data_IF_735832488925
#
_entry.id   IF_735832488925
#
_cell.length_a   1.000
_cell.length_b   1.000
_cell.length_c   1.000
_cell.angle_alpha   90.00
_cell.angle_beta   90.00
_cell.angle_gamma   90.00
#
_symmetry.space_group_name_H-M   'P 1'
#
loop_
_entity.id
_entity.type
_entity.pdbx_description
1 polymer ?
#
# COMPACT_ATOMS: atom_id res chain seq x y z
N UNK A 1 13.65 23.67 -7.08
CA UNK A 1 13.73 22.30 -7.03
C UNK A 1 13.03 22.70 -8.34
N UNK A 2 12.90 22.07 -9.61
CA UNK A 2 12.37 22.31 -10.63
C UNK A 2 10.83 21.12 -10.38
N UNK A 3 9.71 21.29 -11.42
CA UNK A 3 8.79 20.30 -12.05
C UNK A 3 8.98 19.18 -12.05
N UNK A 4 10.17 18.96 -12.72
CA UNK A 4 10.72 17.70 -12.93
C UNK A 4 11.58 16.43 -11.69
N UNK A 5 11.87 17.46 -10.80
CA UNK A 5 12.02 16.90 -9.38
C UNK A 5 10.87 16.04 -8.73
N UNK A 6 10.05 16.82 -8.36
CA UNK A 6 8.59 16.56 -7.61
C UNK A 6 8.11 15.19 -8.48
N UNK A 7 8.02 15.52 -9.82
CA UNK A 7 7.46 14.59 -10.78
C UNK A 7 8.01 12.97 -10.66
N UNK A 8 9.63 12.65 -10.19
CA UNK A 8 10.15 12.32 -10.52
C UNK A 8 10.21 11.33 -8.63
N UNK A 9 9.82 12.46 -7.81
CA UNK A 9 9.57 11.91 -6.63
C UNK A 9 8.28 11.27 -6.55
N UNK A 10 6.90 11.73 -7.10
CA UNK A 10 6.13 10.94 -7.15
C UNK A 10 5.71 9.59 -7.81
N UNK A 11 7.41 9.64 -9.28
CA UNK A 11 7.16 8.10 -9.89
C UNK A 11 7.55 7.23 -8.86
N UNK A 12 8.80 8.17 -7.82
CA UNK A 12 9.70 6.76 -7.52
C UNK A 12 8.35 6.39 -6.01
N UNK A 13 7.80 7.26 -5.58
CA UNK A 13 7.22 7.12 -4.32
C UNK A 13 5.68 5.54 -5.00
N UNK A 14 5.48 5.75 -6.08
CA UNK A 14 4.59 5.01 -6.58
C UNK A 14 5.12 3.14 -7.19
N UNK A 15 6.24 3.73 -7.56
CA UNK A 15 7.47 2.49 -7.71
C UNK A 15 7.70 1.58 -6.80
N UNK A 16 7.89 2.20 -5.24
CA UNK A 16 8.67 1.79 -3.77
C UNK A 16 6.86 1.11 -3.46
N UNK A 17 5.91 1.74 -3.27
CA UNK A 17 4.58 1.22 -3.19
C UNK A 17 4.29 -0.09 -4.00
N UNK A 18 4.31 -0.01 -5.35
CA UNK A 18 3.98 -1.37 -6.03
C UNK A 18 5.14 -2.71 -5.46
N UNK A 19 6.24 -1.95 -5.73
CA UNK A 19 7.38 -3.03 -4.90
C UNK A 19 7.09 -3.73 -4.27
N UNK A 20 7.14 -2.92 -3.13
CA UNK A 20 6.75 -3.44 -1.93
C UNK A 20 5.41 -4.33 -1.12
N UNK A 21 4.15 -4.09 -1.89
CA UNK A 21 3.31 -4.72 -2.11
C UNK A 21 3.38 -6.00 -3.16
N UNK A 22 4.08 -6.29 -4.04
CA UNK A 22 4.17 -7.06 -4.72
C UNK A 22 5.10 -8.15 -3.89
N UNK A 23 6.15 -7.33 -3.07
CA UNK A 23 6.84 -8.44 -2.18
C UNK A 23 6.27 -9.11 -0.78
N UNK A 24 5.01 -8.33 -0.41
CA UNK A 24 4.22 -8.64 0.93
C UNK A 24 3.54 -9.55 0.26
N UNK A 25 2.50 -9.47 -1.32
CA UNK A 25 2.05 -10.74 -2.09
C UNK A 25 2.99 -12.21 -2.25
N UNK A 26 4.03 -11.92 -2.54
CA UNK A 26 4.79 -13.13 -2.79
C UNK A 26 5.11 -13.68 -1.23
N UNK A 27 5.41 -13.14 -0.42
CA UNK A 27 5.52 -13.79 0.79
C UNK A 27 4.81 -14.57 0.94
N UNK A 28 3.23 -13.79 1.22
CA UNK A 28 1.92 -14.60 1.39
C UNK A 28 1.67 -15.21 0.69
N UNK A 29 2.00 -15.79 -0.69
CA UNK A 29 1.87 -16.71 -1.45
C UNK A 29 2.29 -18.06 -0.95
N UNK A 30 4.37 -17.69 -0.76
CA UNK A 30 4.79 -18.45 0.05
C UNK A 30 4.75 -18.91 1.42
N UNK A 31 4.14 -18.74 2.23
CA UNK A 31 3.50 -19.36 3.16
C UNK A 31 2.56 -20.04 2.92
N UNK A 32 1.40 -20.16 1.88
CA UNK A 32 0.40 -21.34 1.43
C UNK A 32 -0.91 -20.44 0.87
N UNK A 33 -0.54 -19.07 0.93
CA UNK A 33 -1.94 -18.00 0.88
C UNK A 33 -2.16 -17.63 -0.93
N UNK A 34 -3.51 -18.33 -0.54
CA UNK A 34 -4.22 -17.57 -2.02
C UNK A 34 -4.40 -16.17 -1.86
N UNK A 35 -4.52 -15.29 -3.35
CA UNK A 35 -5.12 -14.31 -3.32
C UNK A 35 -6.47 -14.69 -4.12
N UNK A 36 -7.55 -13.60 -3.86
CA UNK A 36 -8.84 -13.77 -4.00
C UNK A 36 -9.29 -13.00 -5.66
N UNK A 37 -8.60 -12.36 -5.95
CA UNK A 37 -8.29 -10.79 -6.69
C UNK A 37 -7.07 -11.01 -7.71
N UNK A 38 -7.36 -10.57 -8.64
CA UNK A 38 -5.91 -10.18 -9.42
C UNK A 38 -5.25 -9.17 -9.33
N UNK A 39 -3.94 -9.55 -9.09
CA UNK A 39 -2.72 -8.52 -8.89
C UNK A 39 -3.00 -7.09 -8.87
N UNK A 40 -3.41 -6.73 -10.06
CA UNK A 40 -3.98 -5.38 -10.40
C UNK A 40 -4.63 -4.65 -9.88
N UNK A 41 -6.14 -5.38 -9.34
CA UNK A 41 -6.84 -5.08 -8.60
C UNK A 41 -6.58 -4.46 -7.08
N UNK A 42 -5.45 -5.46 -6.40
CA UNK A 42 -4.52 -5.14 -5.20
C UNK A 42 -3.94 -3.97 -5.11
N UNK A 43 -3.20 -3.67 -6.50
CA UNK A 43 -2.44 -2.24 -6.77
C UNK A 43 -3.20 -1.50 -6.39
N UNK A 44 -4.22 -0.88 -7.22
CA UNK A 44 -5.37 0.14 -7.85
C UNK A 44 -5.99 0.36 -6.25
N UNK A 45 -6.53 -0.60 -5.74
CA UNK A 45 -6.28 0.05 -4.04
C UNK A 45 -5.66 0.18 -2.97
N UNK A 46 -4.24 -0.18 -3.19
CA UNK A 46 -3.62 0.36 -2.27
C UNK A 46 -3.07 2.20 -2.83
N UNK A 47 -2.91 2.31 -4.41
CA UNK A 47 -2.34 3.22 -4.82
C UNK A 47 -3.92 4.16 -4.36
N UNK A 48 -4.94 3.76 -4.95
CA UNK A 48 -5.95 4.40 -4.04
C UNK A 48 -5.79 5.27 -2.80
N UNK A 49 -5.75 4.20 -1.65
CA UNK A 49 -5.45 4.64 -0.10
C UNK A 49 -4.05 5.87 -0.03
N UNK A 50 -3.33 5.64 -1.20
CA UNK A 50 -2.47 6.36 -0.66
C UNK A 50 -2.90 7.88 -1.50
N UNK A 51 -3.37 7.68 -2.53
CA UNK A 51 -4.05 9.17 -2.98
C UNK A 51 -4.88 9.64 -2.09
N UNK A 52 -6.05 8.71 -1.08
CA UNK A 52 -6.82 9.73 -0.66
C UNK A 52 -5.92 10.25 0.93
N UNK A 53 -4.88 9.57 1.16
CA UNK A 53 -4.22 10.03 2.38
C UNK A 53 -3.28 11.03 1.80
N UNK A 54 -2.91 11.15 0.87
CA UNK A 54 -2.09 12.60 0.64
C UNK A 54 -3.15 13.73 0.38
N UNK A 55 -4.10 13.57 0.22
CA UNK A 55 -5.03 14.26 -0.02
C UNK A 55 -5.97 15.07 1.38
N UNK A 56 -6.10 13.88 2.80
CA UNK A 56 -6.16 14.18 3.41
C UNK A 56 -5.49 15.30 4.41
N UNK A 57 -3.61 15.11 3.93
CA UNK A 57 -2.37 15.70 4.44
C UNK A 57 -2.55 16.89 4.78
N UNK A 58 -3.94 17.90 3.94
CA UNK A 58 -4.57 19.23 4.13
C UNK A 58 -2.94 20.07 3.27
N UNK A 59 -2.19 19.19 2.69
CA UNK A 59 -0.93 20.00 2.24
C UNK A 59 -1.09 20.27 0.59
N UNK A 60 -0.41 21.91 0.05
CA UNK A 60 -0.82 22.16 -1.00
C UNK A 60 0.66 22.29 -1.78
N UNK A 61 0.73 21.50 -2.46
CA UNK A 61 0.25 20.64 -3.21
C UNK A 61 0.40 19.33 -2.66
N UNK A 62 -0.81 18.48 -2.62
CA UNK A 62 -0.88 17.30 -2.34
C UNK A 62 0.07 16.24 -2.91
N UNK A 63 0.74 15.79 -2.17
CA UNK A 63 2.01 14.96 -2.84
C UNK A 63 1.49 13.42 -2.07
N UNK A 64 2.33 12.74 -3.13
CA UNK A 64 1.71 11.19 -2.33
C UNK A 64 2.96 10.63 -1.32
N UNK A 65 4.30 11.83 -1.91
CA UNK A 65 5.83 11.57 -0.48
C UNK A 65 4.94 11.97 0.91
N UNK A 66 4.09 12.36 0.87
CA UNK A 66 3.21 12.88 2.35
C UNK A 66 2.01 12.38 2.67
N UNK A 67 1.98 11.22 2.09
CA UNK A 67 0.69 10.43 2.55
C UNK A 67 1.13 9.68 3.44
N UNK A 68 0.69 9.78 4.90
CA UNK A 68 0.96 9.24 6.05
C UNK A 68 0.52 7.71 6.45
N UNK A 69 -0.03 6.93 5.02
CA UNK A 69 0.16 5.45 4.85
C UNK A 69 1.17 4.54 4.37
N UNK A 70 2.27 5.76 3.70
CA UNK A 70 3.32 5.17 3.50
C UNK A 70 4.35 4.33 4.22
N UNK A 71 4.17 5.07 5.47
CA UNK A 71 4.82 4.52 7.27
C UNK A 71 4.44 3.02 7.03
N UNK A 72 2.94 2.82 7.37
CA UNK A 72 1.94 1.70 7.31
C UNK A 72 2.54 0.57 6.09
N UNK A 73 2.75 1.08 5.01
CA UNK A 73 3.07 0.25 3.80
C UNK A 73 4.37 -0.73 3.65
N UNK A 74 5.26 0.48 4.16
CA UNK A 74 6.76 0.66 4.13
C UNK A 74 7.25 -0.47 4.96
N UNK A 75 6.21 -0.42 6.88
CA UNK A 75 7.04 -0.98 7.80
C UNK A 75 6.72 -2.56 7.82
N UNK A 76 5.72 -2.54 7.03
CA UNK A 76 5.61 -3.91 6.68
C UNK A 76 4.30 -4.40 7.64
N UNK A 77 3.21 -5.60 6.96
CA UNK A 77 1.87 -5.61 7.76
C UNK A 77 2.66 -6.55 8.36
N UNK A 78 2.80 -6.95 9.13
CA UNK A 78 3.21 -8.25 10.52
C UNK A 78 1.48 -8.92 10.79
N UNK A 79 1.17 -10.02 10.36
CA UNK A 79 -0.13 -10.45 10.37
C UNK A 79 -0.47 -11.30 11.21
N UNK A 80 -0.09 -11.03 12.68
CA UNK A 80 0.27 -11.39 13.63
C UNK A 80 -0.46 -10.89 15.30
N UNK A 81 -0.32 -9.17 14.75
CA UNK A 81 0.14 -8.41 16.15
C UNK A 81 -0.74 -6.93 15.37
N UNK A 82 -1.79 -6.75 15.01
CA UNK A 82 -2.49 -5.61 15.53
C UNK A 82 -4.14 -5.74 15.22
N UNK A 83 -4.64 -6.17 16.65
CA UNK A 83 -6.00 -6.24 16.92
C UNK A 83 -6.07 -4.21 17.70
N UNK A 84 -6.16 -3.21 17.06
CA UNK A 84 -6.64 -2.11 17.87
C UNK A 84 -6.54 -1.01 16.09
N UNK A 85 -6.07 -1.09 15.35
CA UNK A 85 -6.20 0.53 14.89
C UNK A 85 -6.57 -0.42 13.19
N UNK A 86 -7.75 0.79 12.53
CA UNK A 86 -8.33 0.10 11.17
C UNK A 86 -7.54 0.61 10.24
N UNK A 87 -6.51 -0.68 10.09
CA UNK A 87 -6.02 -0.49 8.52
C UNK A 87 -6.20 -0.75 7.25
N UNK A 88 -6.68 0.37 6.83
CA UNK A 88 -7.50 0.18 5.42
C UNK A 88 -6.51 -0.30 4.36
N UNK A 89 -5.29 -0.54 4.05
CA UNK A 89 -4.84 -1.57 3.80
C UNK A 89 -4.42 -3.30 4.05
N UNK A 90 -4.59 -3.41 5.51
CA UNK A 90 -4.65 -5.06 5.80
C UNK A 90 -6.42 -5.38 5.91
N UNK A 91 -7.36 -4.66 5.52
CA UNK A 91 -8.81 -4.79 4.93
C UNK A 91 -8.76 -4.95 3.37
N UNK A 92 -8.11 -3.88 2.97
CA UNK A 92 -7.96 -4.45 1.65
C UNK A 92 -7.40 -6.31 0.94
N UNK A 93 -6.24 -6.63 1.89
CA UNK A 93 -5.87 -7.19 1.93
C UNK A 93 -6.26 -8.85 2.10
N UNK A 94 -7.55 -8.61 3.57
CA UNK A 94 -7.94 -9.38 4.24
C UNK A 94 -8.99 -9.90 3.46
N UNK A 95 -10.08 -9.15 3.31
CA UNK A 95 -11.04 -8.94 2.22
C UNK A 95 -10.31 -9.68 0.80
N UNK A 96 -9.47 -9.57 0.57
CA UNK A 96 -8.81 -10.37 -0.73
C UNK A 96 -7.93 -11.41 -0.75
N UNK A 97 -7.74 -12.36 0.92
CA UNK A 97 -7.11 -13.65 0.69
C UNK A 97 -7.77 -14.61 1.96
N UNK A 98 -7.60 -15.54 1.26
CA UNK A 98 -8.49 -16.83 2.32
C UNK A 98 -7.20 -17.67 2.74
N UNK A 99 -7.27 -17.89 3.81
CA UNK A 99 -6.28 -19.30 4.53
C UNK A 99 -6.95 -20.65 4.02
N UNK A 100 -6.16 -22.02 3.38
CA UNK A 100 -6.99 -22.74 3.64
C UNK A 100 -6.14 -23.68 4.64
N UNK A 101 -6.91 -24.07 5.87
CA UNK A 101 -6.19 -25.37 6.26
C UNK A 101 -6.12 -26.36 6.29
#
# INVERSE_FOLDING_TARGET
MRSDDYDQIELQVIQDVLDTVEAQLRERERRGWRLTAPRSRIYAAVLYAVIVSARAAHTFPATLDRADILDEIFDGIDPFDSAAVRQPVEDAINNHTVQLL
#
